data_IF_497604814433
#
_entry.id   IF_497604814433
#
_cell.length_a   1.000
_cell.length_b   1.000
_cell.length_c   1.000
_cell.angle_alpha   90.00
_cell.angle_beta   90.00
_cell.angle_gamma   90.00
#
_symmetry.space_group_name_H-M   'P 1'
#
loop_
_entity.id
_entity.type
_entity.pdbx_description
1 polymer ?
#
# COMPACT_ATOMS: atom_id res chain seq x y z
N UNK A 1 5.97 9.59 10.57
CA UNK A 1 6.60 8.44 9.97
C UNK A 1 5.80 7.13 10.63
N UNK A 2 4.94 6.05 10.56
CA UNK A 2 5.19 4.78 10.99
C UNK A 2 6.43 4.17 11.19
N UNK A 3 7.15 3.67 12.28
CA UNK A 3 8.17 2.83 13.27
C UNK A 3 7.55 1.64 12.77
N UNK A 4 8.26 0.32 12.35
CA UNK A 4 8.08 -1.33 12.49
C UNK A 4 7.17 -1.45 13.14
N UNK A 5 7.40 -1.28 14.87
CA UNK A 5 6.24 -1.69 15.76
C UNK A 5 4.86 -1.26 15.64
N UNK A 6 5.19 0.24 15.41
CA UNK A 6 3.48 0.78 15.01
C UNK A 6 3.02 0.34 14.00
N UNK A 7 3.68 0.01 12.58
CA UNK A 7 3.47 -0.89 11.50
C UNK A 7 2.70 -2.05 11.52
N UNK A 8 3.83 -2.76 12.63
CA UNK A 8 2.87 -4.22 12.82
C UNK A 8 1.81 -4.16 13.39
N UNK A 9 1.63 -3.37 14.43
CA UNK A 9 0.38 -3.00 15.55
C UNK A 9 -0.76 -2.68 14.14
N UNK A 10 -0.69 -1.71 13.89
CA UNK A 10 -1.88 -1.49 12.58
C UNK A 10 -2.04 -2.47 11.80
N UNK A 11 -1.19 -3.47 10.96
CA UNK A 11 -1.63 -4.66 9.83
C UNK A 11 -2.26 -5.63 10.80
N UNK A 12 -1.67 -5.45 12.27
CA UNK A 12 -2.47 -6.49 13.39
C UNK A 12 -4.07 -6.08 13.14
N UNK A 13 -4.07 -5.20 13.59
CA UNK A 13 -5.73 -4.75 13.75
C UNK A 13 -6.51 -4.51 12.81
N UNK A 14 -5.89 -4.38 11.37
CA UNK A 14 -6.46 -4.40 9.96
C UNK A 14 -6.85 -5.55 9.83
N UNK A 15 -6.01 -6.58 9.74
CA UNK A 15 -5.94 -7.68 9.86
C UNK A 15 -7.33 -8.84 10.65
N UNK A 16 -7.50 -8.24 11.99
CA UNK A 16 -8.72 -8.53 12.88
C UNK A 16 -10.28 -7.72 12.13
N UNK A 17 -10.07 -6.83 11.41
CA UNK A 17 -10.89 -6.36 11.01
C UNK A 17 -11.44 -7.03 10.05
N UNK A 18 -11.04 -7.94 9.09
CA UNK A 18 -11.22 -8.39 7.98
C UNK A 18 -10.07 -9.63 7.77
N UNK A 19 -10.18 -10.91 8.52
CA UNK A 19 -8.80 -11.64 8.85
C UNK A 19 -8.54 -12.65 7.24
N UNK A 20 -7.74 -13.13 7.24
CA UNK A 20 -7.34 -13.39 5.51
C UNK A 20 -5.59 -13.99 5.60
N UNK A 21 -5.27 -14.44 4.34
CA UNK A 21 -3.74 -15.04 3.70
C UNK A 21 -3.43 -13.55 3.81
N UNK A 22 -3.84 -12.20 3.53
CA UNK A 22 -3.26 -11.10 3.39
C UNK A 22 -2.35 -10.73 4.05
N UNK A 23 -2.45 -10.93 5.35
CA UNK A 23 -1.67 -10.37 6.68
C UNK A 23 -0.20 -10.92 6.09
N UNK A 24 -0.07 -12.14 6.64
CA UNK A 24 1.40 -13.19 6.09
C UNK A 24 1.91 -12.84 4.45
N UNK A 25 0.86 -12.50 3.41
CA UNK A 25 1.49 -11.76 2.82
C UNK A 25 2.28 -10.43 2.61
N UNK A 26 1.67 -9.71 3.55
CA UNK A 26 2.30 -8.33 3.72
C UNK A 26 3.66 -8.40 4.37
N UNK A 27 3.83 -9.62 5.53
CA UNK A 27 5.39 -9.63 6.08
C UNK A 27 5.66 -10.35 5.17
N UNK A 28 5.50 -11.48 4.36
CA UNK A 28 6.69 -11.91 3.52
C UNK A 28 7.23 -10.54 2.10
N UNK A 29 6.28 -9.45 1.58
CA UNK A 29 6.46 -8.41 0.94
C UNK A 29 7.72 -7.79 2.28
N UNK A 30 7.44 -7.09 3.13
CA UNK A 30 8.09 -6.25 4.07
C UNK A 30 9.62 -7.06 4.19
N UNK A 31 9.64 -8.48 4.71
CA UNK A 31 10.81 -8.56 4.63
C UNK A 31 11.80 -8.61 3.06
N UNK A 32 10.72 -9.03 2.10
CA UNK A 32 11.31 -8.71 0.95
C UNK A 32 11.91 -7.24 0.45
N UNK A 33 10.63 -6.29 0.87
CA UNK A 33 11.57 -5.11 0.33
C UNK A 33 12.53 -4.62 1.28
N UNK A 34 12.61 -4.64 2.49
CA UNK A 34 13.55 -4.36 3.33
C UNK A 34 15.14 -5.05 2.81
N UNK A 35 14.80 -6.19 2.35
CA UNK A 35 16.26 -6.86 2.24
C UNK A 35 16.66 -6.37 0.80
N UNK A 36 15.88 -6.45 -0.38
CA UNK A 36 16.30 -5.72 -1.64
C UNK A 36 16.78 -3.97 -1.10
N UNK A 37 16.09 -3.43 -0.28
CA UNK A 37 16.24 -1.70 -0.42
C UNK A 37 18.09 -1.53 0.42
N UNK A 38 18.16 -2.51 1.27
CA UNK A 38 19.32 -2.57 1.70
C UNK A 38 21.07 -2.72 0.66
N UNK A 39 20.38 -4.04 -0.09
CA UNK A 39 21.00 -3.90 -1.15
C UNK A 39 21.40 -3.18 -2.11
N UNK A 40 20.32 -2.24 -2.17
CA UNK A 40 20.68 -0.91 -2.75
C UNK A 40 21.03 0.15 -2.73
N UNK A 41 21.26 -0.21 -1.44
CA UNK A 41 21.58 1.39 -0.41
C UNK A 41 20.50 1.97 0.18
N UNK A 42 19.30 1.55 0.08
CA UNK A 42 18.63 2.32 0.28
C UNK A 42 17.87 2.34 1.98
N UNK A 43 16.71 2.41 2.36
CA UNK A 43 16.76 2.37 4.02
C UNK A 43 15.85 0.99 4.71
N UNK A 44 16.49 0.06 4.46
CA UNK A 44 15.61 -1.18 4.59
C UNK A 44 14.58 -1.04 6.00
N UNK A 45 14.58 -0.22 6.92
CA UNK A 45 13.68 -0.12 7.67
C UNK A 45 12.35 -0.05 7.28
N UNK A 46 12.61 1.78 5.94
CA UNK A 46 11.47 2.38 5.67
C UNK A 46 10.57 1.39 4.60
N UNK A 47 11.43 0.19 3.98
CA UNK A 47 10.93 0.02 3.00
C UNK A 47 10.28 -1.52 3.38
N UNK A 48 10.78 -1.93 4.47
CA UNK A 48 10.17 -3.34 5.66
C UNK A 48 8.37 -2.34 6.02
N UNK A 49 8.48 -1.08 6.15
CA UNK A 49 7.31 -0.45 7.05
C UNK A 49 5.95 -0.70 5.21
N UNK A 50 7.04 0.45 4.62
CA UNK A 50 6.06 0.50 3.51
C UNK A 50 5.74 -1.04 2.98
N UNK A 51 5.92 -2.26 2.73
CA UNK A 51 6.10 -3.45 2.13
C UNK A 51 4.82 -4.02 3.24
N UNK A 52 4.73 -3.67 4.51
CA UNK A 52 4.19 -4.12 5.53
C UNK A 52 2.45 -3.70 5.48
N UNK A 53 3.00 -2.65 4.60
CA UNK A 53 1.10 -1.62 4.96
C UNK A 53 0.71 -1.39 3.56
N UNK A 54 1.26 -2.00 2.23
CA UNK A 54 0.66 -1.42 0.81
C UNK A 54 -0.76 -1.88 0.62
N UNK A 55 -1.07 -3.36 1.67
CA UNK A 55 -2.10 -4.13 1.29
C UNK A 55 -3.43 -3.60 2.66
N UNK A 56 -2.96 -2.98 3.57
CA UNK A 56 -4.04 -2.38 4.41
C UNK A 56 -5.01 -2.30 4.34
N UNK A 57 -5.44 -1.40 3.59
CA UNK A 57 -6.62 -0.93 3.20
C UNK A 57 -7.55 -2.36 2.97
N UNK A 58 -7.33 -3.32 2.65
CA UNK A 58 -7.70 -4.62 2.83
C UNK A 58 -9.12 -5.03 4.22
N UNK A 59 -8.58 -3.57 5.09
CA UNK A 59 -9.23 -4.23 6.71
C UNK A 59 -10.75 -4.26 6.49
N UNK A 60 -10.91 -3.24 5.34
CA UNK A 60 -13.15 -3.30 4.92
C UNK A 60 -13.31 -4.24 4.86
N UNK A 61 -12.56 -5.83 4.41
CA UNK A 61 -12.98 -6.82 3.37
C UNK A 61 -13.26 -6.37 2.19
N UNK A 62 -12.83 -4.97 1.58
CA UNK A 62 -12.86 -5.08 0.35
C UNK A 62 -11.44 -5.63 -0.75
N UNK A 63 -12.47 -6.18 -1.67
CA UNK A 63 -11.37 -7.13 -3.13
C UNK A 63 -10.83 -5.99 -3.78
N UNK A 64 -9.86 -6.13 -5.03
CA UNK A 64 -9.61 -5.32 -6.13
C UNK A 64 -9.07 -3.99 -5.89
N UNK A 65 -9.24 -3.49 -6.33
CA UNK A 65 -9.31 -1.80 -6.42
C UNK A 65 -9.60 -1.35 -5.46
N UNK A 66 -10.52 -1.10 -4.86
CA UNK A 66 -11.03 -0.38 -3.37
C UNK A 66 -9.70 -0.32 -2.51
N UNK A 67 -8.99 -1.84 -2.08
CA UNK A 67 -8.05 -1.41 -0.91
C UNK A 67 -7.08 -0.63 -1.12
N UNK A 68 -6.78 0.27 -2.45
CA UNK A 68 -5.76 0.94 -2.61
C UNK A 68 -6.32 2.26 -2.17
N UNK A 69 -7.55 2.80 -2.09
CA UNK A 69 -8.30 3.89 -2.17
C UNK A 69 -8.08 3.53 -0.12
N UNK A 70 -8.42 2.59 0.58
CA UNK A 70 -8.92 2.78 1.44
C UNK A 70 -7.63 2.78 2.37
N UNK A 71 -6.61 2.17 1.94
CA UNK A 71 -5.51 2.09 2.58
C UNK A 71 -4.63 3.36 2.74
N UNK A 72 -4.73 3.94 1.23
CA UNK A 72 -4.19 5.45 1.28
C UNK A 72 -4.87 6.50 2.68
N UNK A 73 -6.69 6.53 2.60
CA UNK A 73 -7.20 7.19 3.53
C UNK A 73 -6.72 6.87 5.19
N UNK A 74 -6.70 5.43 5.47
CA UNK A 74 -6.14 5.11 6.71
C UNK A 74 -4.55 5.81 7.06
N UNK A 75 -3.94 5.54 6.42
CA UNK A 75 -2.48 6.56 6.06
C UNK A 75 -2.09 7.60 6.29
N UNK A 76 -2.98 8.38 5.24
CA UNK A 76 -3.00 9.89 5.59
C UNK A 76 -3.75 10.24 6.90
N UNK A 77 -4.42 9.66 7.56
CA UNK A 77 -4.96 9.67 8.97
C UNK A 77 -4.07 9.54 9.79
N UNK A 78 -3.33 8.27 9.60
CA UNK A 78 -2.13 8.28 10.26
C UNK A 78 -0.62 8.83 10.57
N UNK A 79 -0.94 10.10 9.20
CA UNK A 79 0.16 10.70 9.32
C UNK A 79 1.34 10.52 8.78
N UNK A 80 1.33 8.98 7.69
CA UNK A 80 2.08 8.32 7.38
C UNK A 80 2.07 8.63 5.35
N UNK A 81 2.44 9.28 5.06
CA UNK A 81 2.37 10.08 3.37
C UNK A 81 2.91 8.76 2.48
N UNK A 82 4.10 8.77 3.21
CA UNK A 82 4.79 7.74 2.20
C UNK A 82 3.87 6.80 2.17
N UNK A 83 3.68 5.34 3.47
CA UNK A 83 2.89 4.52 3.48
C UNK A 83 1.76 4.64 2.28
N UNK A 84 0.82 5.82 2.77
CA UNK A 84 -0.21 5.76 2.25
C UNK A 84 -0.41 6.28 0.62
N UNK A 85 1.00 6.12 -0.08
CA UNK A 85 1.18 6.74 -1.30
C UNK A 85 1.50 5.15 -1.69
N UNK A 86 2.06 4.66 -1.41
CA UNK A 86 2.43 3.01 -1.42
C UNK A 86 0.87 2.23 -1.70
N UNK A 87 0.25 2.57 -1.03
CA UNK A 87 -0.84 1.55 -0.89
C UNK A 87 -2.00 2.08 -2.52
N UNK A 88 -1.17 2.97 -3.40
CA UNK A 88 -2.35 3.78 -4.54
C UNK A 88 -0.96 2.75 -5.00
N UNK A 89 0.17 3.00 -5.36
CA UNK A 89 0.76 2.95 -6.50
C UNK A 89 1.52 1.44 -6.80
N UNK A 90 1.36 0.61 -5.64
CA UNK A 90 1.78 -0.71 -5.98
C UNK A 90 0.65 -1.44 -7.02
N UNK A 91 -0.67 -1.26 -7.06
CA UNK A 91 -0.98 -1.56 -8.24
C UNK A 91 -0.97 -1.09 -9.72
N UNK A 92 -0.01 -0.12 -9.75
CA UNK A 92 0.07 0.50 -10.58
C UNK A 92 1.57 0.81 -11.22
N UNK A 93 2.38 -0.49 -11.56
CA UNK A 93 3.72 -0.16 -11.91
C UNK A 93 4.11 0.55 -12.51
N UNK A 94 2.93 0.85 -14.07
CA UNK A 94 3.65 1.79 -14.93
C UNK A 94 2.37 2.92 -14.78
N UNK A 95 1.70 3.19 -13.72
CA UNK A 95 1.17 4.29 -13.42
C UNK A 95 -0.05 4.49 -14.05
N UNK A 96 -0.48 3.11 -14.68
CA UNK A 96 -1.57 3.27 -15.34
C UNK A 96 -2.62 2.82 -15.27
N UNK A 97 -4.16 2.98 -15.06
CA UNK A 97 -5.16 2.78 -14.14
C UNK A 97 -5.44 1.33 -15.22
N UNK A 98 -5.60 1.38 -16.19
CA UNK A 98 -6.08 0.70 -17.75
C UNK A 98 -5.40 -0.25 -17.66
N UNK A 99 -4.14 -0.40 -16.81
CA UNK A 99 -3.28 -1.62 -16.84
C UNK A 99 -3.28 -2.41 -15.55
N UNK A 100 -4.03 -1.61 -14.64
CA UNK A 100 -4.68 -2.81 -13.52
C UNK A 100 -5.03 -4.23 -13.66
N UNK A 101 -4.70 -5.14 -13.44
CA UNK A 101 -4.28 -6.60 -13.09
C UNK A 101 -5.55 -7.28 -12.41
N UNK A 102 -6.64 -6.66 -12.51
CA UNK A 102 -7.81 -6.72 -11.41
C UNK A 102 -9.05 -6.63 -11.58
N UNK A 103 -10.01 -7.08 -10.33
CA UNK A 103 -11.19 -6.12 -10.64
C UNK A 103 -10.96 -4.48 -10.23
N UNK A 104 -11.59 -3.52 -11.76
CA UNK A 104 -12.21 -2.37 -11.29
C UNK A 104 -14.09 -2.22 -10.21
N UNK A 105 -13.57 -2.87 -9.34
CA UNK A 105 -14.60 -2.60 -8.55
C UNK A 105 -15.15 -1.26 -7.78
N UNK A 106 -14.71 0.04 -8.15
CA UNK A 106 -14.46 1.76 -7.88
C UNK A 106 -15.57 2.00 -7.81
N UNK A 107 -16.27 2.98 -7.46
CA UNK A 107 -17.25 3.92 -7.33
C UNK A 107 -16.50 4.88 -8.61
N UNK A 108 -17.40 5.39 -9.59
CA UNK A 108 -17.02 6.89 -9.95
C UNK A 108 -16.18 7.48 -9.20
N UNK A 109 -16.07 8.38 -8.34
CA UNK A 109 -15.59 8.96 -7.39
C UNK A 109 -14.31 8.53 -7.31
N UNK A 110 -14.30 7.20 -7.31
CA UNK A 110 -12.84 6.35 -6.37
C UNK A 110 -12.32 6.33 -7.70
N UNK A 111 -12.32 5.91 -8.79
CA UNK A 111 -11.65 6.23 -10.01
C UNK A 111 -11.30 7.16 -10.49
N UNK A 112 -12.12 8.57 -9.92
CA UNK A 112 -11.54 9.68 -10.45
C UNK A 112 -10.58 10.13 -9.70
N UNK A 113 -10.46 9.55 -8.58
CA UNK A 113 -9.31 10.16 -7.08
C UNK A 113 -8.00 9.49 -7.86
N UNK A 114 -8.49 8.37 -8.29
CA UNK A 114 -7.01 7.09 -8.45
C UNK A 114 -7.07 8.00 -9.95
N UNK A 115 -7.25 8.13 -11.15
CA UNK A 115 -6.74 8.40 -12.57
C UNK A 115 -6.24 10.15 -12.09
N UNK A 116 -6.59 10.62 -11.19
CA UNK A 116 -5.75 12.47 -10.73
C UNK A 116 -4.52 12.09 -10.25
N UNK A 117 -4.39 11.26 -8.83
CA UNK A 117 -3.53 10.69 -8.12
C UNK A 117 -2.13 10.26 -9.18
N UNK A 118 -2.10 9.32 -10.14
CA UNK A 118 -1.50 8.54 -10.78
C UNK A 118 -1.20 9.74 -11.81
N UNK A 119 -2.05 10.69 -12.22
CA UNK A 119 -1.32 11.32 -13.09
C UNK A 119 -0.56 12.80 -12.50
N UNK A 120 -0.64 13.41 -11.14
CA UNK A 120 0.00 13.58 -10.44
C UNK A 120 1.13 13.28 -9.52
N UNK A 121 1.24 12.13 -9.52
CA UNK A 121 2.53 11.35 -8.75
C UNK A 121 3.50 10.61 -9.26
N UNK A 122 4.63 11.41 -9.32
CA UNK A 122 6.23 10.78 -9.72
C UNK A 122 6.55 9.59 -8.73
N UNK A 123 6.76 8.43 -9.90
CA UNK A 123 6.82 7.35 -9.00
C UNK A 123 8.77 7.63 -8.22
N UNK A 124 8.65 7.15 -7.08
CA UNK A 124 10.31 7.43 -6.03
C UNK A 124 10.32 5.78 -6.60
N UNK A 125 11.95 5.50 -5.64
CA UNK A 125 13.05 4.31 -6.09
C UNK A 125 11.60 2.99 -4.94
N UNK A 126 10.80 3.79 -3.89
CA UNK A 126 10.43 3.06 -2.71
C UNK A 126 8.96 2.63 -3.79
N UNK A 127 8.24 3.12 -4.84
CA UNK A 127 7.27 2.71 -5.37
C UNK A 127 7.53 1.41 -6.35
N UNK A 128 8.91 1.20 -6.99
CA UNK A 128 9.82 0.43 -7.48
C UNK A 128 10.06 -1.09 -7.02
#
# INVERSE_FOLDING_TARGET
>A
MLNRIEATALLDWAHAQNPGPWRAHSLHVARAAGAIAEKCGMDGERAWVLGALHDVGRYEGVRGLPHAGRGYALLMEKGDRGAARVCVTHSFPDGRLEHFNGRRDVSPEEEAFLRRFLAETIPDDFDR
#
